data_IF_706036317270
#
_entry.id   IF_706036317270
#
_cell.length_a   1.000
_cell.length_b   1.000
_cell.length_c   1.000
_cell.angle_alpha   90.00
_cell.angle_beta   90.00
_cell.angle_gamma   90.00
#
_symmetry.space_group_name_H-M   'P 1'
#
loop_
_entity.id
_entity.type
_entity.pdbx_description
1 polymer ?
#
# COMPACT_ATOMS: atom_id res chain seq x y z
N UNK A 1 -13.00 2.57 10.64
CA UNK A 1 -11.60 2.17 10.29
C UNK A 1 -10.48 3.40 9.22
N UNK A 2 -9.90 3.64 9.64
CA UNK A 2 -9.11 5.11 9.43
C UNK A 2 -8.56 4.78 7.83
N UNK A 3 -7.65 3.20 7.93
CA UNK A 3 -6.57 3.18 6.20
C UNK A 3 -6.92 1.49 6.24
N UNK A 4 -7.24 1.21 4.59
CA UNK A 4 -6.67 -0.19 4.50
C UNK A 4 -5.92 -0.08 3.48
N UNK A 5 -4.74 -0.99 3.81
CA UNK A 5 -3.68 -1.00 3.33
C UNK A 5 -4.11 -2.57 2.08
N UNK A 6 -4.02 -2.10 1.01
CA UNK A 6 -4.36 -3.41 -0.67
C UNK A 6 -2.86 -3.65 -1.23
N UNK A 7 -2.61 -4.65 -0.94
CA UNK A 7 -1.52 -5.32 -1.36
C UNK A 7 -2.10 -6.59 -2.33
N UNK A 8 -1.85 -6.50 -3.85
CA UNK A 8 -1.89 -7.57 -4.77
C UNK A 8 -0.68 -8.26 -5.06
N UNK A 9 -0.93 -9.93 -4.91
CA UNK A 9 0.34 -10.53 -4.96
C UNK A 9 0.60 -11.45 -5.78
N UNK A 10 1.60 -11.85 -6.79
CA UNK A 10 1.55 -12.65 -7.57
C UNK A 10 2.89 -13.55 -7.68
N UNK A 11 2.80 -14.33 -7.13
CA UNK A 11 4.25 -15.09 -7.36
C UNK A 11 5.36 -14.31 -6.72
N UNK A 12 5.42 -13.61 -5.20
CA UNK A 12 6.05 -13.00 -4.76
C UNK A 12 6.67 -13.42 -3.47
N UNK A 13 6.08 -14.52 -3.15
CA UNK A 13 6.09 -14.93 -1.81
C UNK A 13 7.01 -14.20 -0.40
N UNK A 14 8.44 -13.76 -0.48
CA UNK A 14 9.27 -13.05 0.10
C UNK A 14 9.51 -11.87 0.40
N UNK A 15 9.09 -10.89 -0.72
CA UNK A 15 9.00 -10.11 -0.61
C UNK A 15 7.69 -9.31 0.03
N UNK A 16 6.71 -9.87 -0.59
CA UNK A 16 5.62 -9.91 0.06
C UNK A 16 5.31 -9.97 1.58
N UNK A 17 5.78 -11.15 2.32
CA UNK A 17 6.66 -11.29 3.87
C UNK A 17 7.20 -9.65 4.80
N UNK A 18 8.42 -9.49 3.93
CA UNK A 18 8.64 -8.18 3.91
C UNK A 18 8.27 -6.54 3.74
N UNK A 19 7.35 -7.00 3.22
CA UNK A 19 6.55 -5.54 2.99
C UNK A 19 5.25 -5.71 3.66
N UNK A 20 4.53 -6.51 4.16
CA UNK A 20 3.49 -6.57 5.05
C UNK A 20 4.07 -6.42 6.41
N UNK A 21 5.36 -6.79 7.19
CA UNK A 21 6.36 -6.51 7.78
C UNK A 21 6.68 -4.98 8.02
N UNK A 22 6.84 -4.75 6.89
CA UNK A 22 7.12 -3.22 7.38
C UNK A 22 5.61 -2.19 7.15
N UNK A 23 4.99 -3.22 6.57
CA UNK A 23 3.70 -2.12 7.11
C UNK A 23 2.85 -2.21 8.63
N UNK A 24 3.24 -3.78 9.16
CA UNK A 24 2.49 -3.94 10.82
C UNK A 24 3.52 -2.92 11.60
N UNK A 25 5.16 -2.77 11.04
CA UNK A 25 5.77 -1.64 12.09
C UNK A 25 5.50 -0.06 12.01
N UNK A 26 4.91 0.51 10.64
CA UNK A 26 4.44 1.63 10.78
C UNK A 26 2.93 1.70 11.56
N UNK A 27 2.46 0.34 11.47
CA UNK A 27 0.74 0.42 12.12
C UNK A 27 1.03 0.48 13.59
N UNK A 28 2.55 -0.24 14.36
CA UNK A 28 2.61 0.22 15.72
C UNK A 28 3.05 1.31 16.12
N UNK A 29 3.77 2.04 15.17
CA UNK A 29 3.99 3.46 15.43
C UNK A 29 2.89 4.54 15.21
N UNK A 30 1.56 4.59 14.17
CA UNK A 30 0.66 4.94 14.46
C UNK A 30 -0.43 4.58 15.48
N UNK A 31 -0.52 3.76 15.94
CA UNK A 31 -0.89 3.37 16.97
C UNK A 31 -0.34 4.17 18.38
N UNK A 32 1.03 4.59 18.60
CA UNK A 32 1.68 5.12 19.75
C UNK A 32 1.54 6.42 19.47
N UNK A 33 1.50 7.39 18.76
CA UNK A 33 1.72 8.60 18.33
C UNK A 33 -0.28 9.16 18.32
N UNK A 34 -1.25 8.16 18.21
CA UNK A 34 -2.60 8.31 18.35
C UNK A 34 -2.71 7.92 19.97
N UNK A 35 -2.06 7.28 20.69
CA UNK A 35 -2.02 7.36 22.59
C UNK A 35 -1.57 8.31 23.17
N UNK A 36 -0.82 9.17 22.51
CA UNK A 36 -0.10 10.35 22.78
C UNK A 36 -0.62 11.49 22.75
N UNK A 37 -1.61 11.60 22.31
CA UNK A 37 -2.53 12.45 21.85
C UNK A 37 -4.21 12.74 22.02
N UNK A 38 -4.38 11.74 22.61
CA UNK A 38 -5.94 11.26 23.18
C UNK A 38 -6.36 10.80 24.92
N UNK A 39 -6.47 12.20 25.39
CA UNK A 39 -6.69 11.99 26.56
C UNK A 39 -8.33 11.41 27.17
N UNK A 40 -8.41 10.52 26.15
CA UNK A 40 -10.18 9.92 25.81
C UNK A 40 -10.31 8.35 25.32
N UNK A 41 -10.68 7.76 26.77
CA UNK A 41 -10.63 5.79 26.52
C UNK A 41 -12.20 6.10 26.57
N UNK A 42 -12.27 5.82 24.91
CA UNK A 42 -13.31 4.65 24.43
C UNK A 42 -12.90 3.88 22.88
N UNK A 43 -13.15 2.82 23.11
CA UNK A 43 -12.79 1.98 22.04
C UNK A 43 -11.86 1.95 21.28
N UNK A 44 -10.68 1.40 21.38
CA UNK A 44 -9.64 0.91 20.16
C UNK A 44 -10.46 0.34 19.15
N UNK A 45 -10.94 0.68 18.11
CA UNK A 45 -11.36 0.53 16.96
C UNK A 45 -10.29 0.11 15.95
N UNK A 46 -10.19 -0.81 15.56
CA UNK A 46 -9.01 -0.93 14.21
C UNK A 46 -8.79 -0.07 13.48
N UNK A 47 -7.77 0.68 13.77
CA UNK A 47 -7.15 1.80 12.83
C UNK A 47 -6.63 1.60 11.78
N UNK A 48 -6.79 0.37 11.24
CA UNK A 48 -6.04 0.41 10.11
C UNK A 48 -6.03 -1.44 9.88
N UNK A 49 -6.09 -1.64 8.27
CA UNK A 49 -5.98 -3.23 8.14
C UNK A 49 -5.24 -2.89 7.08
N UNK A 50 -4.70 -4.50 6.86
CA UNK A 50 -3.99 -5.45 5.92
C UNK A 50 -5.07 -5.91 5.00
N UNK A 51 -5.29 -5.76 3.65
CA UNK A 51 -5.94 -6.96 2.73
C UNK A 51 -4.86 -7.30 1.56
N UNK A 52 -4.58 -8.30 1.60
CA UNK A 52 -3.74 -9.05 0.19
C UNK A 52 -4.64 -9.90 -0.06
N UNK A 53 -4.67 -9.52 -1.66
CA UNK A 53 -5.23 -10.47 -2.84
C UNK A 53 -3.99 -10.98 -3.24
N UNK A 54 -4.19 -12.51 -3.39
CA UNK A 54 -3.25 -13.50 -3.76
C UNK A 54 -4.07 -13.63 -5.31
N UNK A 55 -3.18 -13.34 -6.19
CA UNK A 55 -3.90 -13.44 -7.17
C UNK A 55 -3.52 -14.71 -8.45
N UNK A 56 -3.76 -15.88 -7.87
CA UNK A 56 -3.59 -17.43 -8.42
C UNK A 56 -2.22 -17.58 -8.35
N UNK A 57 -1.09 -17.22 -6.91
CA UNK A 57 0.17 -17.56 -7.15
C UNK A 57 -0.17 -19.29 -6.86
N UNK A 58 1.07 -19.63 -7.61
CA UNK A 58 1.62 -20.94 -7.59
C UNK A 58 2.99 -21.44 -6.44
N UNK A 59 3.61 -20.53 -6.07
CA UNK A 59 4.64 -20.50 -5.50
C UNK A 59 4.46 -20.90 -3.94
N UNK A 60 3.01 -21.01 -3.55
CA UNK A 60 2.98 -21.49 -2.24
C UNK A 60 2.58 -20.07 -1.27
N UNK A 61 2.82 -19.31 -2.21
CA UNK A 61 2.87 -17.53 -1.32
C UNK A 61 1.43 -17.86 -0.17
N UNK A 62 0.40 -17.99 -0.97
CA UNK A 62 -0.56 -17.81 0.07
C UNK A 62 -0.81 -18.63 1.34
N UNK A 63 -0.46 -19.53 1.37
CA UNK A 63 -0.37 -21.02 2.06
C UNK A 63 0.61 -20.22 3.17
N UNK A 64 1.70 -19.78 2.76
CA UNK A 64 2.83 -19.60 3.72
C UNK A 64 2.72 -18.58 4.60
N UNK A 65 1.72 -17.21 4.21
CA UNK A 65 1.69 -16.24 4.72
C UNK A 65 0.44 -16.26 5.85
N UNK A 66 -0.49 -16.98 5.12
CA UNK A 66 -1.45 -17.38 6.13
C UNK A 66 -1.26 -18.02 7.34
N UNK A 67 -0.30 -18.73 7.17
CA UNK A 67 0.73 -19.67 8.75
C UNK A 67 1.28 -18.61 9.51
N UNK A 68 1.87 -17.83 8.71
CA UNK A 68 3.05 -17.02 9.10
C UNK A 68 1.67 -15.74 9.75
N UNK A 69 1.21 -15.17 9.38
CA UNK A 69 0.32 -14.42 10.16
C UNK A 69 -1.22 -14.93 10.08
N UNK A 70 -1.34 -15.72 11.33
CA UNK A 70 -2.88 -16.62 11.81
C UNK A 70 -3.84 -15.32 12.39
N UNK A 71 -5.21 -15.60 11.98
CA UNK A 71 -5.60 -14.56 12.52
C UNK A 71 -6.05 -13.76 13.60
N UNK A 72 -5.63 -15.07 14.46
CA UNK A 72 -5.51 -14.90 16.12
C UNK A 72 -4.25 -14.06 16.38
N UNK A 73 -3.43 -14.35 15.95
CA UNK A 73 -2.29 -13.52 15.91
C UNK A 73 -2.12 -11.92 15.40
N UNK A 74 -2.31 -11.75 14.47
CA UNK A 74 -2.35 -10.66 13.13
C UNK A 74 -4.29 -10.17 12.85
N UNK A 75 -5.01 -10.05 13.82
CA UNK A 75 -6.44 -9.43 12.99
C UNK A 75 -6.42 -8.86 12.16
N UNK A 76 -5.82 -8.08 11.96
CA UNK A 76 -5.52 -6.70 10.41
C UNK A 76 -5.53 -7.61 9.63
N UNK A 77 -4.54 -8.27 9.31
CA UNK A 77 -4.07 -9.29 8.30
C UNK A 77 -5.11 -10.36 7.73
N UNK A 78 -5.75 -9.54 6.65
CA UNK A 78 -6.67 -10.51 6.12
C UNK A 78 -6.44 -10.77 4.55
N UNK A 79 -6.36 -12.20 3.80
CA UNK A 79 -6.05 -13.26 2.24
C UNK A 79 -7.43 -13.33 2.11
N UNK A 80 -6.81 -12.94 0.75
CA UNK A 80 -8.33 -13.43 -0.43
C UNK A 80 -7.37 -14.02 -1.67
N UNK A 81 -8.04 -14.79 -1.56
CA UNK A 81 -7.09 -15.81 -2.61
C UNK A 81 -7.97 -15.71 -3.64
N UNK A 82 -7.72 -15.76 -4.99
CA UNK A 82 -8.54 -15.71 -6.45
C UNK A 82 -8.09 -17.12 -7.33
N UNK A 83 -9.02 -17.79 -7.81
CA UNK A 83 -8.94 -18.86 -8.57
C UNK A 83 -8.18 -18.66 -9.57
N UNK A 84 -7.86 -17.55 -10.15
CA UNK A 84 -7.62 -17.17 -11.67
C UNK A 84 -6.88 -15.97 -11.65
N UNK A 85 -5.45 -15.36 -12.35
CA UNK A 85 -4.92 -13.75 -12.31
C UNK A 85 -6.33 -13.38 -13.28
N UNK A 86 -6.73 -12.29 -12.31
CA UNK A 86 -7.30 -11.14 -12.35
C UNK A 86 -6.81 -10.04 -13.39
N UNK A 87 -5.85 -9.89 -13.30
CA UNK A 87 -4.48 -8.75 -13.30
C UNK A 87 -4.47 -7.81 -12.17
N UNK A 88 -4.13 -6.56 -12.26
CA UNK A 88 -3.32 -5.84 -11.33
C UNK A 88 -4.96 -5.21 -10.76
N UNK A 89 -5.75 -4.14 -11.88
CA UNK A 89 -6.75 -3.63 -11.71
C UNK A 89 -8.03 -4.44 -10.79
N UNK A 90 -8.65 -5.60 -11.02
CA UNK A 90 -9.82 -6.55 -10.80
C UNK A 90 -9.57 -6.77 -9.21
N UNK A 91 -7.88 -7.35 -9.35
CA UNK A 91 -7.57 -7.89 -7.96
C UNK A 91 -7.40 -6.45 -6.87
N UNK A 92 -7.26 -5.19 -7.09
CA UNK A 92 -7.56 -4.45 -6.23
C UNK A 92 -8.56 -3.97 -5.86
N UNK A 93 -9.57 -4.23 -7.21
CA UNK A 93 -11.12 -3.91 -7.09
C UNK A 93 -11.98 -4.83 -5.87
N UNK A 94 -11.27 -6.00 -6.26
CA UNK A 94 -12.43 -6.77 -4.92
C UNK A 94 -11.66 -6.26 -3.83
N UNK A 95 -10.28 -6.01 -3.09
CA UNK A 95 -10.36 -5.68 -1.95
C UNK A 95 -10.48 -4.39 -1.73
N UNK A 96 -10.90 -3.27 -2.59
CA UNK A 96 -11.66 -2.29 -2.12
C UNK A 96 -12.71 -2.08 -2.05
N UNK A 97 -13.80 -3.25 -2.65
CA UNK A 97 -15.07 -3.30 -2.29
C UNK A 97 -15.20 -3.71 -0.60
N UNK A 98 -14.22 -4.19 -0.51
CA UNK A 98 -14.39 -5.25 1.16
C UNK A 98 -13.75 -4.36 2.12
N UNK A 99 -13.10 -3.10 1.95
CA UNK A 99 -12.66 -1.80 3.06
C UNK A 99 -13.84 -1.35 3.25
N UNK A 100 -13.92 -0.92 4.06
CA UNK A 100 -14.83 0.43 5.38
C UNK A 100 -13.93 1.17 5.32
N UNK A 101 -12.43 1.86 5.32
CA UNK A 101 -12.22 2.39 5.83
C UNK A 101 -11.84 3.89 4.70
N UNK A 102 -11.26 4.99 5.29
CA UNK A 102 -11.84 6.31 5.33
C UNK A 102 -10.70 6.29 3.91
N UNK A 103 -9.77 5.94 4.06
CA UNK A 103 -8.28 5.78 3.13
C UNK A 103 -8.26 4.60 2.71
N UNK A 104 -7.94 4.27 1.24
CA UNK A 104 -7.06 2.87 0.49
C UNK A 104 -5.83 3.75 0.42
N UNK A 105 -5.20 2.50 0.38
CA UNK A 105 -3.43 2.55 0.32
C UNK A 105 -3.54 1.22 -1.11
N UNK A 106 -3.13 1.36 -2.13
CA UNK A 106 -3.03 0.55 -3.06
C UNK A 106 -1.02 0.27 -3.24
N UNK A 107 -0.85 -0.52 -2.45
CA UNK A 107 0.77 -0.95 -1.99
C UNK A 107 1.50 -2.20 -3.20
N UNK A 108 2.33 -2.06 -3.77
CA UNK A 108 3.32 -2.96 -4.40
C UNK A 108 3.72 -3.82 -3.18
N UNK A 109 3.86 -5.22 -3.76
CA UNK A 109 4.50 -6.31 -2.92
C UNK A 109 5.36 -6.20 -2.80
N UNK A 110 6.40 -5.75 -3.24
CA UNK A 110 8.06 -5.50 -3.18
C UNK A 110 8.33 -4.33 -2.58
N UNK A 111 7.29 -3.53 -2.07
CA UNK A 111 7.70 -2.50 -1.26
C UNK A 111 7.93 -2.42 -0.22
N UNK A 112 8.61 -2.06 0.68
CA UNK A 112 9.45 -1.35 2.15
C UNK A 112 8.57 -0.08 2.58
N UNK A 113 7.73 -0.18 3.63
CA UNK A 113 7.04 1.01 3.87
C UNK A 113 7.80 1.64 5.11
N UNK A 114 8.69 2.87 5.06
CA UNK A 114 9.16 3.75 6.43
C UNK A 114 8.24 3.96 7.46
N UNK A 115 8.39 4.14 8.56
CA UNK A 115 7.87 3.58 10.03
C UNK A 115 6.74 4.69 10.13
N UNK A 116 6.70 6.33 9.74
CA UNK A 116 6.23 7.10 9.85
C UNK A 116 5.49 7.51 8.28
N UNK A 117 5.73 6.57 7.18
CA UNK A 117 4.76 6.72 6.41
C UNK A 117 3.58 7.04 6.04
N UNK A 118 2.85 5.84 6.43
CA UNK A 118 1.45 5.79 6.71
C UNK A 118 0.80 7.22 7.60
N UNK A 119 1.41 7.16 8.76
CA UNK A 119 1.33 8.51 9.73
C UNK A 119 1.17 10.06 8.77
N UNK A 120 2.05 10.22 8.00
CA UNK A 120 2.38 11.18 7.51
C UNK A 120 1.02 11.45 6.12
N UNK A 121 1.00 10.05 5.28
CA UNK A 121 -0.04 10.21 4.65
C UNK A 121 -1.59 10.77 4.83
N UNK A 122 -1.83 9.91 5.71
CA UNK A 122 -3.08 10.38 6.60
C UNK A 122 -3.49 11.88 6.59
N UNK A 123 -2.12 12.07 7.73
CA UNK A 123 -2.09 13.54 8.35
C UNK A 123 -2.26 14.42 6.87
N UNK A 124 -1.37 14.00 5.36
CA UNK A 124 -1.90 14.91 4.50
C UNK A 124 -3.05 15.02 4.47
N UNK A 125 -3.65 13.95 3.85
CA UNK A 125 -5.01 13.64 3.14
C UNK A 125 -6.26 14.15 4.59
N UNK A 126 -6.44 14.15 5.81
CA UNK A 126 -6.68 14.83 6.29
C UNK A 126 -6.82 16.64 6.31
N UNK A 127 -5.16 16.88 6.18
CA UNK A 127 -5.15 18.67 6.37
C UNK A 127 -5.42 19.26 4.60
N UNK A 128 -5.80 18.12 3.62
CA UNK A 128 -6.04 18.42 2.10
C UNK A 128 -7.20 17.78 1.80
N UNK A 129 -8.59 18.06 2.62
CA UNK A 129 -9.63 17.16 1.78
C UNK A 129 -10.32 17.74 0.26
N UNK A 130 -9.62 18.25 -0.38
CA UNK A 130 -9.63 18.60 -1.78
C UNK A 130 -8.78 17.61 -2.83
N UNK A 131 -8.09 17.03 -1.90
CA UNK A 131 -7.14 16.33 -2.41
C UNK A 131 -7.75 14.55 -2.74
N UNK A 132 -8.28 14.22 -4.28
CA UNK A 132 -8.94 12.81 -4.58
C UNK A 132 -7.89 11.91 -4.29
N UNK A 133 -6.16 11.90 -4.49
CA UNK A 133 -5.80 10.85 -4.16
C UNK A 133 -3.71 11.66 -4.06
N UNK A 134 -3.04 10.81 -3.08
CA UNK A 134 -1.73 11.02 -2.93
C UNK A 134 -1.00 10.39 -3.38
N UNK A 135 0.32 10.65 -3.72
CA UNK A 135 1.49 9.79 -4.07
C UNK A 135 2.44 10.05 -3.07
N UNK A 136 3.34 8.85 -2.80
CA UNK A 136 4.64 8.87 -1.95
C UNK A 136 5.88 9.03 -2.87
N UNK A 137 6.68 9.88 -2.33
CA UNK A 137 8.13 9.53 -2.81
C UNK A 137 8.69 8.51 -2.55
N UNK A 138 8.82 7.56 -3.96
CA UNK A 138 9.59 6.59 -3.58
C UNK A 138 11.32 6.72 -3.79
N UNK A 139 12.06 5.91 -3.17
CA UNK A 139 13.43 5.55 -2.82
C UNK A 139 14.30 4.28 -3.70
N UNK A 140 14.80 4.35 -4.21
CA UNK A 140 15.45 3.26 -4.28
C UNK A 140 16.42 2.45 -3.18
N UNK A 141 16.78 1.25 -3.30
CA UNK A 141 17.46 0.94 -2.22
C UNK A 141 18.90 1.67 -2.05
N UNK A 142 19.40 2.35 -3.18
CA UNK A 142 20.50 3.07 -2.94
C UNK A 142 20.40 4.87 -2.29
N UNK A 143 19.03 4.81 -1.50
CA UNK A 143 18.47 6.15 -1.58
C UNK A 143 18.34 7.25 -2.48
N UNK A 144 18.37 6.69 -3.40
CA UNK A 144 18.26 7.72 -4.72
C UNK A 144 16.50 7.76 -4.98
N UNK A 145 16.56 9.43 -5.45
CA UNK A 145 14.97 8.99 -5.86
C UNK A 145 14.78 7.97 -6.98
N UNK A 146 13.54 7.43 -7.05
CA UNK A 146 12.98 6.54 -7.93
C UNK A 146 12.66 7.51 -9.22
N UNK A 147 12.88 7.58 -10.03
CA UNK A 147 12.25 8.59 -11.06
C UNK A 147 10.59 8.05 -11.55
N UNK A 148 10.85 6.60 -11.05
CA UNK A 148 9.13 6.21 -11.68
C UNK A 148 8.24 6.59 -10.97
N UNK A 149 8.35 7.01 -9.29
CA UNK A 149 7.19 7.49 -8.55
C UNK A 149 6.44 9.09 -8.75
N UNK A 150 7.62 9.46 -9.79
CA UNK A 150 6.46 10.75 -10.83
C UNK A 150 6.21 10.56 -11.91
N UNK A 151 4.99 10.45 -12.59
CA UNK A 151 4.77 10.30 -13.94
C UNK A 151 3.60 11.29 -14.20
N UNK A 152 4.10 12.14 -15.50
CA UNK A 152 3.26 13.20 -15.52
C UNK A 152 2.04 12.55 -16.20
N UNK A 153 0.88 13.14 -17.06
CA UNK A 153 0.35 12.37 -17.67
C UNK A 153 0.01 12.10 -18.54
N UNK A 154 0.27 10.84 -19.36
CA UNK A 154 0.15 10.43 -20.78
C UNK A 154 -1.14 11.38 -21.92
N UNK A 155 -0.38 12.24 -22.04
CA UNK A 155 -0.45 12.94 -23.47
C UNK A 155 0.12 12.48 -24.48
N UNK A 156 -0.46 12.45 -25.79
CA UNK A 156 -0.16 12.50 -26.92
C UNK A 156 1.21 12.99 -27.25
N UNK A 157 1.42 13.68 -26.57
CA UNK A 157 2.42 14.87 -26.85
C UNK A 157 3.78 14.89 -25.75
N UNK A 158 3.21 14.39 -25.07
CA UNK A 158 4.40 13.61 -23.51
C UNK A 158 4.83 12.30 -24.28
N UNK A 159 3.97 12.00 -24.65
CA UNK A 159 4.25 10.47 -25.29
C UNK A 159 5.51 10.45 -26.13
N UNK A 160 5.20 11.55 -27.24
CA UNK A 160 5.63 11.67 -28.52
C UNK A 160 7.36 12.23 -27.90
N UNK A 161 7.30 13.28 -27.08
CA UNK A 161 8.57 13.97 -26.75
C UNK A 161 9.58 12.71 -26.22
N UNK A 162 9.03 11.77 -25.26
CA UNK A 162 9.50 10.62 -24.86
C UNK A 162 9.89 9.57 -25.69
N UNK A 163 9.56 9.56 -26.76
CA UNK A 163 9.73 8.54 -27.99
C UNK A 163 10.97 9.19 -28.56
N UNK A 164 11.06 10.27 -28.43
CA UNK A 164 12.40 11.07 -29.18
C UNK A 164 13.14 10.93 -28.27
N UNK A 165 13.30 10.92 -27.15
CA UNK A 165 14.50 11.13 -25.96
C UNK A 165 14.97 12.34 -25.48
N UNK A 166 13.95 13.60 -25.58
CA UNK A 166 13.70 14.71 -25.00
C UNK A 166 13.20 14.77 -23.64
N UNK A 167 12.66 13.55 -23.14
CA UNK A 167 12.39 13.85 -21.68
C UNK A 167 12.74 13.81 -20.09
N UNK A 168 14.79 13.91 -21.08
CA UNK A 168 15.51 14.27 -19.85
C UNK A 168 15.39 15.57 -19.32
N UNK A 169 15.23 16.86 -20.06
CA UNK A 169 15.14 17.95 -19.92
C UNK A 169 13.47 18.68 -19.84
N UNK A 170 12.72 17.99 -19.33
CA UNK A 170 11.36 18.28 -19.39
C UNK A 170 11.25 17.55 -18.30
N UNK A 171 10.48 18.15 -16.78
CA UNK A 171 9.89 16.74 -15.66
C UNK A 171 8.51 16.54 -16.74
N UNK A 172 8.43 15.09 -17.39
CA UNK A 172 7.25 14.65 -17.59
C UNK A 172 7.08 13.53 -17.17
#
# INVERSE_FOLDING_TARGET
>A
MKLSVIIVSYNVKYYLDQCIRSVLRAFEVMQGDNASSSSSSSGEKDVAEIIVVDNHSSDGSLEYLQHRYPREAYPMVRFVGSNHNLGFARANNIAIRQSEAEYVLLLNPDTIVGEQVLSECIRFMDAHPDAGAAGVRMLNADGRWARESRRGLPTPMVSFFKMLGFCNRWDC
#
